data_IF_440772699440
#
_entry.id   IF_440772699440
#
_cell.length_a   1.000
_cell.length_b   1.000
_cell.length_c   1.000
_cell.angle_alpha   90.00
_cell.angle_beta   90.00
_cell.angle_gamma   90.00
#
_symmetry.space_group_name_H-M   'P 1'
#
loop_
_entity.id
_entity.type
_entity.pdbx_description
1 polymer ?
#
# COMPACT_ATOMS: atom_id res chain seq x y z
N UNK A 1 -11.10 3.82 6.59
CA UNK A 1 -11.90 4.71 6.15
C UNK A 1 -10.34 5.77 6.28
N UNK A 2 -10.49 6.27 7.53
CA UNK A 2 -9.61 7.64 7.95
C UNK A 2 -8.25 7.86 6.58
N UNK A 3 -7.42 7.05 6.70
CA UNK A 3 -6.70 6.85 4.97
C UNK A 3 -6.90 7.13 4.53
N UNK A 4 -8.04 6.65 2.92
CA UNK A 4 -8.70 7.47 2.36
C UNK A 4 -9.38 8.58 2.09
N UNK A 5 -10.03 8.76 3.07
CA UNK A 5 -10.73 10.32 3.20
C UNK A 5 -9.57 11.66 3.88
N UNK A 6 -8.59 11.03 4.99
CA UNK A 6 -7.96 12.01 5.40
C UNK A 6 -6.72 12.24 4.38
N UNK A 7 -5.69 10.93 4.60
CA UNK A 7 -4.61 10.94 4.05
C UNK A 7 -4.58 11.31 2.01
N UNK A 8 -4.92 10.20 1.88
CA UNK A 8 -5.27 10.56 0.44
C UNK A 8 -6.15 11.81 0.22
N UNK A 9 -7.00 12.41 0.99
CA UNK A 9 -7.93 13.42 0.46
C UNK A 9 -9.12 13.35 -0.85
N UNK A 10 -9.39 11.97 -0.43
CA UNK A 10 -10.44 11.47 -1.77
C UNK A 10 -11.28 11.82 -1.19
N UNK A 11 -12.48 12.27 -2.01
CA UNK A 11 -14.08 12.67 -0.88
C UNK A 11 -14.31 11.00 -1.17
N UNK A 12 -15.82 11.17 -0.30
CA UNK A 12 -16.23 10.04 0.34
C UNK A 12 -17.01 9.11 -0.89
N UNK A 13 -17.51 9.85 -1.65
CA UNK A 13 -18.01 9.35 -2.87
C UNK A 13 -17.06 8.08 -3.47
N UNK A 14 -15.90 8.68 -3.93
CA UNK A 14 -15.00 8.11 -4.50
C UNK A 14 -14.54 6.54 -3.93
N UNK A 15 -15.07 6.21 -2.28
CA UNK A 15 -15.28 4.91 -1.75
C UNK A 15 -16.20 4.15 -2.59
N UNK A 16 -17.24 4.77 -2.97
CA UNK A 16 -18.50 4.00 -3.20
C UNK A 16 -18.08 3.69 -4.59
N UNK A 17 -17.50 4.71 -5.68
CA UNK A 17 -16.87 3.86 -6.77
C UNK A 17 -16.02 3.22 -6.82
N UNK A 18 -14.78 3.18 -5.90
CA UNK A 18 -13.90 2.42 -6.06
C UNK A 18 -14.08 1.41 -4.67
N UNK A 19 -14.76 0.29 -4.41
CA UNK A 19 -14.78 -0.66 -3.54
C UNK A 19 -13.79 -1.31 -2.78
N UNK A 20 -12.81 -1.15 -3.77
CA UNK A 20 -11.23 -1.99 -3.05
C UNK A 20 -10.54 -1.41 -1.86
N UNK A 21 -10.63 -0.15 -2.06
CA UNK A 21 -10.17 0.87 -0.80
C UNK A 21 -10.88 0.64 0.13
N UNK A 22 -11.73 -0.29 0.72
CA UNK A 22 -12.29 -0.83 1.60
C UNK A 22 -11.38 -2.33 2.22
N UNK A 23 -11.09 -3.10 0.90
CA UNK A 23 -11.18 -4.43 1.42
C UNK A 23 -9.87 -4.24 0.83
N UNK A 24 -9.08 -3.72 0.66
CA UNK A 24 -7.24 -3.87 0.52
C UNK A 24 -6.62 -3.51 2.16
N UNK A 25 -5.73 -4.24 2.07
CA UNK A 25 -4.76 -4.22 3.47
C UNK A 25 -4.38 -2.79 3.20
N UNK A 26 -4.49 -2.09 4.23
CA UNK A 26 -3.95 -0.53 4.61
C UNK A 26 -2.27 -1.00 5.08
N UNK A 27 -1.74 -1.40 5.56
CA UNK A 27 -0.25 -1.26 6.54
C UNK A 27 0.52 -2.45 5.05
N UNK A 28 -0.57 -3.51 4.22
CA UNK A 28 0.58 -4.54 3.23
C UNK A 28 0.24 -3.82 2.17
N UNK A 29 -0.49 -3.19 1.57
CA UNK A 29 -0.89 -2.69 0.21
C UNK A 29 -0.85 -1.34 -0.13
N UNK A 30 -1.42 -0.44 0.97
CA UNK A 30 -1.75 0.74 0.57
C UNK A 30 -0.98 1.63 0.87
N UNK A 31 -0.42 1.49 2.33
CA UNK A 31 0.56 2.74 3.08
C UNK A 31 1.64 2.83 2.21
N UNK A 32 2.38 1.27 1.93
CA UNK A 32 3.48 0.79 1.13
C UNK A 32 4.05 1.46 -0.23
N UNK A 33 2.79 1.74 -1.10
CA UNK A 33 2.37 2.10 -2.14
C UNK A 33 2.61 3.67 -2.25
N UNK A 34 1.89 3.88 -1.48
CA UNK A 34 2.02 5.77 -0.80
C UNK A 34 3.35 6.05 -0.56
N UNK A 35 3.79 5.65 0.35
CA UNK A 35 5.10 5.89 0.63
C UNK A 35 6.50 5.67 -0.68
N UNK A 36 6.10 4.41 -1.17
CA UNK A 36 7.47 4.54 -2.56
C UNK A 36 6.85 5.59 -3.72
N UNK A 37 5.25 6.25 -3.98
CA UNK A 37 5.07 7.46 -4.60
C UNK A 37 5.02 8.87 -4.05
N UNK A 38 5.74 8.33 -3.26
CA UNK A 38 6.79 9.55 -2.43
C UNK A 38 7.96 9.51 -2.88
N UNK A 39 8.37 8.71 -2.09
CA UNK A 39 9.93 9.12 -2.72
C UNK A 39 10.32 9.15 -4.28
N UNK A 40 9.43 8.22 -4.92
CA UNK A 40 9.41 8.19 -6.62
C UNK A 40 9.58 9.87 -7.02
N UNK A 41 8.83 10.53 -6.32
CA UNK A 41 8.48 12.11 -6.66
C UNK A 41 9.53 12.85 -6.22
N UNK A 42 10.06 12.37 -5.17
CA UNK A 42 11.26 13.18 -4.11
C UNK A 42 12.61 12.76 -5.36
N UNK A 43 13.27 12.13 -5.67
CA UNK A 43 13.85 11.50 -6.70
C UNK A 43 13.55 11.65 -8.05
N UNK A 44 12.65 12.30 -8.49
CA UNK A 44 12.29 13.14 -9.94
C UNK A 44 11.85 11.74 -11.01
N UNK A 45 11.84 10.78 -10.60
CA UNK A 45 12.10 9.47 -11.33
C UNK A 45 10.68 9.53 -11.71
N UNK A 46 10.33 9.23 -13.32
CA UNK A 46 8.95 8.47 -13.65
C UNK A 46 9.22 6.90 -13.77
N UNK A 47 8.42 6.11 -13.83
CA UNK A 47 7.11 7.19 -14.06
C UNK A 47 6.55 7.58 -12.96
N UNK A 48 6.20 8.43 -12.57
CA UNK A 48 5.24 9.24 -11.03
C UNK A 48 3.67 8.24 -10.95
N UNK A 49 3.49 8.25 -9.67
CA UNK A 49 2.22 7.90 -9.23
C UNK A 49 2.00 9.62 -8.88
N UNK A 50 1.07 10.28 -9.48
CA UNK A 50 1.11 11.48 -9.14
C UNK A 50 -0.40 11.98 -9.23
N UNK A 51 -1.46 12.51 -8.74
CA UNK A 51 -3.02 12.34 -8.69
C UNK A 51 -3.98 11.29 -8.53
N UNK A 52 -5.55 11.63 -8.55
CA UNK A 52 -6.47 10.55 -7.73
C UNK A 52 -6.02 8.87 -8.77
N UNK A 53 -5.96 9.63 -10.30
CA UNK A 53 -6.59 8.47 -11.51
C UNK A 53 -4.74 7.81 -11.15
N UNK A 54 -3.97 8.18 -10.88
CA UNK A 54 -2.72 7.30 -11.01
C UNK A 54 -2.79 6.46 -9.39
N UNK A 55 -2.86 7.18 -8.49
CA UNK A 55 -3.12 6.50 -7.11
C UNK A 55 -3.84 5.22 -7.09
N UNK A 56 -5.11 5.62 -7.94
CA UNK A 56 -6.19 4.77 -7.75
C UNK A 56 -5.87 3.22 -9.09
N UNK A 57 -5.00 3.42 -9.82
CA UNK A 57 -4.45 2.12 -10.47
C UNK A 57 -3.12 2.07 -10.19
N UNK A 58 -2.29 2.60 -9.44
CA UNK A 58 -1.16 1.90 -8.51
C UNK A 58 -1.97 0.95 -7.21
N UNK A 59 -2.96 1.57 -6.34
CA UNK A 59 -3.43 0.81 -5.72
C UNK A 59 -4.39 -0.44 -5.88
N UNK A 60 -4.96 -0.39 -7.07
CA UNK A 60 -5.71 -1.61 -8.06
C UNK A 60 -4.83 -2.81 -8.38
N UNK A 61 -3.89 -2.27 -8.65
CA UNK A 61 -2.46 -3.15 -9.47
C UNK A 61 -2.31 -4.45 -8.35
N UNK A 62 -2.07 -5.74 -9.22
CA UNK A 62 -1.75 -6.73 -8.21
C UNK A 62 0.02 -6.34 -8.28
N UNK A 63 1.08 -6.54 -6.87
CA UNK A 63 2.24 -6.55 -6.30
C UNK A 63 3.22 -6.37 -7.22
N UNK A 64 3.02 -7.51 -7.74
CA UNK A 64 4.13 -8.30 -8.83
C UNK A 64 4.26 -6.97 -9.87
N UNK A 65 2.61 -6.54 -10.72
CA UNK A 65 2.57 -5.85 -11.89
C UNK A 65 2.90 -4.34 -11.63
N UNK A 66 2.41 -3.85 -9.88
CA UNK A 66 3.24 -2.54 -9.41
C UNK A 66 4.15 -2.70 -9.63
N UNK A 67 5.33 -3.68 -8.63
CA UNK A 67 6.81 -3.57 -8.37
C UNK A 67 7.04 -3.72 -10.34
N UNK A 68 7.11 -4.22 -10.72
CA UNK A 68 7.27 -4.22 -12.22
C UNK A 68 7.26 -2.68 -12.99
N UNK A 69 6.12 -1.93 -12.79
CA UNK A 69 5.77 -0.84 -13.28
C UNK A 69 6.57 0.41 -12.86
N UNK A 70 6.84 0.51 -11.56
CA UNK A 70 7.75 1.55 -10.95
C UNK A 70 9.30 1.21 -10.08
N UNK A 71 9.10 0.03 -10.14
CA UNK A 71 10.22 -0.28 -9.11
C UNK A 71 11.57 -0.55 -10.52
N UNK A 72 11.47 -1.85 -11.08
CA UNK A 72 12.16 -2.50 -12.19
C UNK A 72 12.14 -1.97 -13.62
N UNK A 73 11.37 -0.50 -13.60
CA UNK A 73 11.56 -0.12 -14.70
C UNK A 73 12.66 0.87 -14.42
N UNK A 74 13.75 0.73 -12.92
CA UNK A 74 15.27 1.64 -13.09
C UNK A 74 16.10 0.79 -13.18
N UNK A 75 17.02 1.54 -13.45
CA UNK A 75 18.54 0.93 -13.09
C UNK A 75 18.68 0.38 -11.91
N UNK A 76 19.48 -0.82 -11.96
CA UNK A 76 19.87 -1.68 -10.33
C UNK A 76 20.04 -0.69 -9.36
N UNK A 77 20.87 -0.13 -9.11
CA UNK A 77 20.98 1.13 -7.84
C UNK A 77 19.75 1.66 -7.31
N UNK A 78 18.84 1.73 -8.15
CA UNK A 78 17.67 2.78 -7.84
C UNK A 78 16.87 1.98 -7.46
N UNK A 79 16.44 0.74 -7.97
CA UNK A 79 15.59 -0.05 -7.82
C UNK A 79 15.52 -0.92 -6.46
N UNK A 80 16.94 -0.76 -6.24
CA UNK A 80 17.16 -1.99 -4.96
C UNK A 80 17.05 -0.92 -3.96
N UNK A 81 17.12 0.71 -4.06
CA UNK A 81 16.62 1.54 -3.03
C UNK A 81 15.25 1.91 -2.83
N UNK A 82 14.71 1.84 -3.81
CA UNK A 82 13.27 2.03 -4.12
C UNK A 82 12.70 0.06 -3.26
N UNK A 83 13.28 -0.45 -3.43
CA UNK A 83 12.60 -1.95 -2.76
C UNK A 83 12.76 -2.00 -1.64
N UNK A 84 13.87 -1.29 -0.71
CA UNK A 84 14.05 -1.29 0.52
C UNK A 84 12.78 -0.44 1.29
N UNK A 85 13.22 1.06 0.64
CA UNK A 85 11.81 1.37 0.95
C UNK A 85 10.78 1.35 1.20
N UNK A 86 10.23 0.28 -0.26
CA UNK A 86 8.87 -0.46 -0.10
C UNK A 86 8.96 -1.65 0.78
N UNK A 87 9.92 -2.44 0.72
CA UNK A 87 9.93 -3.38 2.00
C UNK A 87 9.86 -2.78 3.49
N UNK A 88 10.45 -1.82 3.63
CA UNK A 88 10.17 -1.31 5.40
C UNK A 88 9.03 -0.43 5.91
N UNK A 89 8.61 0.35 4.29
CA UNK A 89 7.02 0.58 4.52
C UNK A 89 5.88 -0.52 4.97
N UNK A 90 6.05 -1.85 4.51
CA UNK A 90 5.50 -2.99 4.41
C UNK A 90 5.64 -3.45 5.87
N UNK A 91 4.75 -2.79 6.82
CA UNK A 91 4.75 -3.39 8.36
C UNK A 91 4.03 -4.74 8.18
N UNK A 92 4.66 -6.29 8.10
CA UNK A 92 4.35 -7.19 8.22
C UNK A 92 4.77 -7.89 9.91
N UNK A 93 4.69 -6.60 10.38
CA UNK A 93 4.14 -6.84 12.07
C UNK A 93 2.79 -7.23 12.39
N UNK A 94 2.57 -8.26 12.74
CA UNK A 94 1.13 -9.19 13.01
C UNK A 94 0.89 -8.57 14.10
N UNK A 95 -0.16 -7.26 13.32
CA UNK A 95 -0.75 -6.57 14.97
C UNK A 95 -1.49 -7.70 15.42
N UNK A 96 -1.26 -8.33 16.78
CA UNK A 96 -2.13 -9.46 17.36
C UNK A 96 -0.72 -10.68 17.14
N UNK A 97 -0.25 -10.78 16.75
CA UNK A 97 0.91 -12.26 17.24
C UNK A 97 1.29 -12.48 18.49
N UNK A 98 1.61 -11.29 19.25
CA UNK A 98 1.82 -11.09 20.86
C UNK A 98 0.54 -11.25 21.86
N UNK A 99 -0.81 -10.88 21.29
CA UNK A 99 -1.73 -10.48 21.92
C UNK A 99 -2.77 -12.23 21.46
N UNK A 100 -2.16 -13.02 20.97
CA UNK A 100 -2.76 -14.57 20.44
C UNK A 100 -3.23 -15.44 21.81
N UNK A 101 -3.63 -15.61 22.86
CA UNK A 101 -4.22 -16.20 23.39
C UNK A 101 -5.02 -17.00 22.60
N UNK A 102 -4.60 -18.56 22.62
CA UNK A 102 -5.48 -19.48 21.72
C UNK A 102 -5.78 -20.03 23.23
N UNK A 103 -7.22 -19.90 23.25
CA UNK A 103 -8.63 -20.47 24.62
C UNK A 103 -8.77 -21.59 24.15
N UNK A 104 -8.72 -22.41 23.98
CA UNK A 104 -9.44 -23.76 23.78
C UNK A 104 -10.95 -23.58 24.83
N UNK A 105 -11.82 -22.39 24.70
CA UNK A 105 -12.66 -22.76 25.54
C UNK A 105 -13.71 -23.59 24.36
N UNK A 106 -13.92 -24.60 24.80
CA UNK A 106 -15.38 -25.34 24.29
C UNK A 106 -16.78 -24.39 24.63
N UNK A 107 -17.68 -24.78 23.22
CA UNK A 107 -19.00 -23.97 23.45
C UNK A 107 -19.14 -24.61 24.41
N UNK A 108 -20.11 -24.07 26.00
CA UNK A 108 -20.37 -24.63 26.70
C UNK A 108 -22.22 -24.97 26.32
N UNK A 109 -22.55 -25.62 25.27
CA UNK A 109 -23.62 -26.33 24.84
C UNK A 109 -23.32 -27.54 24.11
#
# INVERSE_FOLDING_TARGET
MTFVVATLKFPANTVLKYPFLLFNNLEAAMKPRLVLAGKIQDMGLSPEIKGRAAILRALRMAEKRFLKAYVSCHPQDVADELMEVYRNAKCIKRLAEGSKKIERKGFPF
#
